data_IF_704579532615
#
_entry.id   IF_704579532615
#
_cell.length_a   1.000
_cell.length_b   1.000
_cell.length_c   1.000
_cell.angle_alpha   90.00
_cell.angle_beta   90.00
_cell.angle_gamma   90.00
#
_symmetry.space_group_name_H-M   'P 1'
#
loop_
_entity.id
_entity.type
_entity.pdbx_description
1 polymer ?
#
# COMPACT_ATOMS: atom_id res chain seq x y z
N UNK A 1 -1.88 15.32 -0.48
CA UNK A 1 -1.67 15.14 -1.33
C UNK A 1 -2.82 15.11 -2.77
N UNK A 2 -4.35 14.85 -2.77
CA UNK A 2 -5.26 14.93 -3.77
C UNK A 2 -5.25 16.09 -4.24
N UNK A 3 -5.19 17.37 -3.83
CA UNK A 3 -4.93 18.76 -4.45
C UNK A 3 -3.93 18.59 -5.20
N UNK A 4 -2.53 18.18 -4.70
CA UNK A 4 -1.26 18.14 -5.80
C UNK A 4 -1.73 17.50 -7.17
N UNK A 5 -2.05 16.68 -6.77
CA UNK A 5 -2.32 16.12 -8.07
C UNK A 5 -3.44 16.58 -9.02
N UNK A 6 -4.58 17.24 -8.72
CA UNK A 6 -5.63 17.88 -9.26
C UNK A 6 -4.52 19.35 -10.29
N UNK A 7 -3.79 20.10 -9.04
CA UNK A 7 -3.24 21.09 -9.56
C UNK A 7 -2.15 20.80 -10.90
N UNK A 8 -1.56 19.44 -10.80
CA UNK A 8 -0.87 19.09 -12.20
C UNK A 8 -1.34 18.35 -13.08
N UNK A 9 -2.49 18.23 -12.97
CA UNK A 9 -3.13 17.68 -14.26
C UNK A 9 -4.30 19.11 -14.52
N UNK A 10 -4.23 19.82 -13.72
CA UNK A 10 -4.99 20.63 -14.97
C UNK A 10 -3.76 22.37 -15.32
N UNK A 11 -2.81 21.94 -14.52
CA UNK A 11 -1.70 22.63 -15.16
C UNK A 11 -1.20 22.06 -16.42
N UNK A 12 -0.92 20.79 -16.44
CA UNK A 12 -0.73 19.91 -17.45
C UNK A 12 -1.98 20.55 -19.00
N UNK A 13 -3.25 20.45 -18.57
CA UNK A 13 -4.23 20.64 -19.90
C UNK A 13 -4.05 22.29 -20.11
N UNK A 14 -3.93 23.26 -18.97
CA UNK A 14 -3.53 24.47 -19.16
C UNK A 14 -2.60 24.56 -20.59
N UNK A 15 -1.30 24.34 -20.29
CA UNK A 15 -0.07 24.33 -21.27
C UNK A 15 -0.59 23.64 -22.28
N UNK A 16 -1.38 22.52 -22.19
CA UNK A 16 -1.64 22.02 -23.95
C UNK A 16 -2.49 23.03 -24.47
N UNK A 17 -3.72 23.29 -23.95
CA UNK A 17 -4.50 24.38 -24.52
C UNK A 17 -3.74 25.37 -25.00
N UNK A 18 -2.75 25.92 -24.20
CA UNK A 18 -2.02 27.17 -24.64
C UNK A 18 -1.01 27.07 -25.84
N UNK A 19 -0.82 25.99 -25.92
CA UNK A 19 0.39 25.57 -27.30
C UNK A 19 -0.71 25.44 -28.58
N UNK A 20 -1.95 24.80 -28.14
CA UNK A 20 -3.12 24.85 -29.49
C UNK A 20 -3.16 25.92 -30.27
N UNK A 21 -3.58 27.29 -28.76
CA UNK A 21 -3.84 28.56 -29.08
C UNK A 21 -2.69 29.20 -29.81
N UNK A 22 -1.28 29.46 -29.10
CA UNK A 22 -0.50 29.63 -29.57
C UNK A 22 0.67 29.62 -30.60
N UNK A 23 0.12 28.53 -30.94
CA UNK A 23 1.44 27.50 -31.80
C UNK A 23 3.07 27.48 -31.63
N UNK A 24 3.46 28.70 -30.37
CA UNK A 24 4.44 27.86 -29.61
C UNK A 24 4.80 26.87 -29.37
N UNK A 25 5.99 26.21 -29.92
CA UNK A 25 6.76 25.01 -29.49
C UNK A 25 6.96 24.99 -28.02
N UNK A 26 7.20 25.90 -27.83
CA UNK A 26 7.84 25.66 -25.80
C UNK A 26 6.53 24.74 -25.39
N UNK A 27 5.49 25.35 -25.48
CA UNK A 27 4.21 24.79 -24.85
C UNK A 27 4.13 23.57 -25.11
N UNK A 28 4.50 22.94 -26.24
CA UNK A 28 4.88 21.31 -26.77
C UNK A 28 5.33 20.61 -25.79
N UNK A 29 6.73 21.07 -26.00
CA UNK A 29 7.77 20.58 -25.14
C UNK A 29 7.58 20.64 -23.76
N UNK A 30 6.98 21.77 -23.03
CA UNK A 30 6.59 21.53 -21.82
C UNK A 30 5.66 20.40 -21.41
N UNK A 31 4.53 20.42 -22.39
CA UNK A 31 3.77 19.19 -22.49
C UNK A 31 4.36 18.50 -22.26
N UNK A 32 5.33 18.22 -23.39
CA UNK A 32 5.68 16.48 -23.73
C UNK A 32 6.41 15.88 -22.01
N UNK A 33 7.51 17.26 -21.74
CA UNK A 33 8.07 16.87 -20.64
C UNK A 33 7.06 16.15 -19.52
N UNK A 34 5.99 16.93 -19.23
CA UNK A 34 5.21 16.70 -18.45
C UNK A 34 4.42 15.26 -18.45
N UNK A 35 4.02 15.02 -19.75
CA UNK A 35 3.69 13.60 -19.96
C UNK A 35 4.43 12.18 -20.07
N UNK A 36 6.02 12.52 -20.11
CA UNK A 36 7.05 11.85 -19.93
C UNK A 36 7.22 11.68 -18.68
N UNK A 37 7.15 12.80 -17.64
CA UNK A 37 7.21 12.52 -16.18
C UNK A 37 6.19 11.68 -15.62
N UNK A 38 4.82 11.95 -16.04
CA UNK A 38 3.54 11.06 -15.94
C UNK A 38 3.93 9.47 -16.44
N UNK A 39 4.08 9.24 -17.24
CA UNK A 39 4.79 7.88 -17.59
C UNK A 39 5.56 7.13 -17.45
N UNK A 40 6.74 7.44 -16.93
CA UNK A 40 7.53 7.15 -15.96
C UNK A 40 7.29 6.77 -14.49
N UNK A 41 6.52 7.48 -13.83
CA UNK A 41 6.45 7.34 -12.90
C UNK A 41 4.99 6.55 -12.97
N UNK A 42 4.02 6.51 -13.70
CA UNK A 42 3.56 4.88 -13.99
C UNK A 42 4.41 3.53 -14.44
N UNK A 43 4.79 3.88 -14.98
CA UNK A 43 6.05 2.21 -15.33
C UNK A 43 6.53 2.27 -13.62
N UNK A 44 7.46 3.21 -13.34
CA UNK A 44 7.50 2.83 -12.32
C UNK A 44 7.04 1.98 -11.04
N UNK A 45 5.54 2.86 -11.04
CA UNK A 45 4.56 2.39 -9.72
C UNK A 45 4.02 0.79 -10.63
N UNK A 46 3.98 0.55 -11.36
CA UNK A 46 3.49 -1.11 -12.08
C UNK A 46 4.40 -1.70 -11.94
N UNK A 47 6.26 -1.56 -11.76
CA UNK A 47 6.78 -2.21 -11.55
C UNK A 47 7.17 -2.74 -10.41
N UNK A 48 7.02 -1.77 -9.30
CA UNK A 48 7.06 -1.52 -7.72
C UNK A 48 6.04 -2.55 -6.89
N UNK A 49 4.40 -2.40 -7.79
CA UNK A 49 3.50 -3.27 -7.50
C UNK A 49 3.50 -4.69 -7.51
N UNK A 50 3.84 -4.94 -8.72
CA UNK A 50 4.28 -6.41 -9.36
C UNK A 50 4.88 -7.12 -8.66
N UNK A 51 6.59 -6.37 -7.59
CA UNK A 51 7.49 -6.83 -7.44
C UNK A 51 6.97 -6.71 -6.07
N UNK A 52 6.29 -6.44 -5.45
CA UNK A 52 6.33 -5.75 -3.95
C UNK A 52 6.05 -7.36 -3.00
N UNK A 53 7.03 -7.23 -1.67
CA UNK A 53 6.86 -8.63 -1.24
C UNK A 53 7.25 -8.30 0.45
N UNK A 54 5.81 -9.41 0.82
CA UNK A 54 5.48 -9.25 2.18
C UNK A 54 5.31 -10.67 2.48
N UNK A 55 5.55 -10.35 4.01
CA UNK A 55 5.36 -11.83 4.72
C UNK A 55 4.67 -11.84 5.78
N UNK A 56 3.94 -12.38 6.54
CA UNK A 56 2.64 -12.69 7.34
C UNK A 56 2.40 -13.27 7.91
N UNK A 57 3.25 -13.28 9.86
CA UNK A 57 2.98 -14.50 10.74
C UNK A 57 2.50 -14.36 11.79
N UNK A 58 1.60 -15.60 12.38
CA UNK A 58 1.01 -14.97 13.82
C UNK A 58 2.20 -15.61 14.84
N UNK A 59 2.76 -15.01 15.86
CA UNK A 59 3.25 -15.48 16.56
C UNK A 59 2.92 -16.89 17.52
N UNK A 60 1.57 -16.86 17.34
CA UNK A 60 0.79 -18.61 17.88
C UNK A 60 -0.02 -18.64 16.92
N UNK A 61 -0.50 -19.93 16.44
CA UNK A 61 -1.76 -20.81 15.75
C UNK A 61 -2.70 -20.84 16.67
N UNK A 62 -2.56 -20.86 18.14
CA UNK A 62 -3.45 -20.95 18.96
C UNK A 62 -3.11 -20.48 20.58
N UNK A 63 -4.26 -19.58 20.95
CA UNK A 63 -4.29 -18.79 22.09
C UNK A 63 -4.96 -19.21 23.22
N UNK A 64 -5.08 -19.13 24.39
CA UNK A 64 -5.92 -18.97 25.26
C UNK A 64 -6.72 -17.53 25.36
N UNK A 65 -8.28 -17.72 25.22
CA UNK A 65 -9.31 -16.13 25.65
C UNK A 65 -8.54 -14.94 26.45
N UNK A 66 -8.23 -13.86 25.80
CA UNK A 66 -7.68 -12.65 26.53
C UNK A 66 -5.79 -12.61 26.59
N UNK A 67 -5.44 -13.85 25.81
CA UNK A 67 -3.88 -13.85 25.33
C UNK A 67 -4.06 -12.65 24.20
N UNK A 68 -2.63 -12.29 24.44
CA UNK A 68 -2.62 -10.89 23.65
C UNK A 68 -1.17 -11.88 22.29
N UNK A 69 -1.64 -11.78 21.47
CA UNK A 69 -1.24 -12.36 20.07
C UNK A 69 -0.14 -11.86 19.08
N UNK A 70 0.59 -11.91 19.02
CA UNK A 70 1.29 -10.78 17.58
C UNK A 70 1.41 -11.24 16.26
N UNK A 71 0.96 -9.99 15.67
CA UNK A 71 0.84 -10.47 13.59
C UNK A 71 2.01 -9.86 13.76
N UNK A 72 3.53 -10.31 13.34
CA UNK A 72 4.54 -10.33 12.25
C UNK A 72 4.15 -9.97 10.70
N UNK A 73 4.34 -8.64 10.47
CA UNK A 73 3.97 -8.18 9.06
C UNK A 73 5.24 -7.20 8.28
N UNK A 74 6.12 -8.19 8.09
CA UNK A 74 7.98 -8.01 6.97
C UNK A 74 7.03 -7.55 5.80
N UNK A 75 7.64 -6.46 5.34
CA UNK A 75 7.70 -5.68 4.05
C UNK A 75 8.91 -6.00 3.47
N UNK A 76 9.65 -6.12 2.77
CA UNK A 76 11.09 -6.12 2.22
C UNK A 76 10.56 -5.50 0.59
N UNK A 77 11.62 -4.51 0.41
CA UNK A 77 11.79 -4.10 -0.64
C UNK A 77 13.20 -4.14 -1.29
N UNK A 78 13.33 -4.95 -2.51
CA UNK A 78 14.67 -5.36 -2.95
C UNK A 78 15.04 -4.74 -4.22
N UNK A 79 14.81 -2.85 -4.24
CA UNK A 79 14.73 -2.27 -5.23
C UNK A 79 15.52 -1.33 -5.04
N UNK A 80 15.66 -0.48 -6.21
CA UNK A 80 16.60 0.47 -6.58
C UNK A 80 15.96 1.91 -5.84
N UNK A 81 14.62 1.67 -5.76
CA UNK A 81 13.56 2.45 -5.61
C UNK A 81 12.33 2.83 -4.32
N UNK A 82 12.76 3.80 -3.58
CA UNK A 82 12.11 3.85 -2.42
C UNK A 82 10.27 3.47 -2.47
N UNK A 83 9.93 2.49 -1.77
CA UNK A 83 8.18 2.94 -1.95
C UNK A 83 8.10 3.79 -0.72
N UNK A 84 7.55 5.13 -1.50
CA UNK A 84 7.35 6.03 -0.66
C UNK A 84 6.40 6.28 0.44
N UNK A 85 5.06 5.76 -0.26
CA UNK A 85 3.99 5.97 0.79
C UNK A 85 2.84 4.34 0.39
N UNK A 86 3.27 3.54 1.47
CA UNK A 86 2.60 2.58 1.87
C UNK A 86 1.49 2.81 2.65
N UNK A 87 0.24 2.28 2.39
CA UNK A 87 -0.87 2.69 3.37
C UNK A 87 -1.58 0.95 3.36
N UNK A 88 -0.92 0.68 4.84
CA UNK A 88 -1.35 -0.85 5.14
C UNK A 88 -2.91 -1.12 6.01
N UNK A 89 -3.96 -1.71 5.49
CA UNK A 89 -4.90 -1.85 6.35
C UNK A 89 -4.99 -3.91 6.97
N UNK A 90 -5.23 -3.44 8.27
CA UNK A 90 -4.83 -5.00 8.71
C UNK A 90 -6.04 -4.87 9.52
N UNK A 91 -6.82 -6.15 8.87
CA UNK A 91 -8.00 -6.36 10.14
C UNK A 91 -7.87 -8.11 10.57
N UNK A 92 -9.03 -7.74 11.70
CA UNK A 92 -9.21 -8.84 12.20
C UNK A 92 -10.67 -9.16 11.94
N UNK A 93 -10.99 -9.82 10.95
CA UNK A 93 -12.34 -10.11 9.96
C UNK A 93 -13.46 -10.42 11.22
N UNK A 94 -13.21 -11.34 12.66
CA UNK A 94 -14.35 -11.12 13.04
C UNK A 94 -14.93 -10.47 14.25
N UNK A 95 -14.14 -9.74 14.12
CA UNK A 95 -13.97 -8.46 15.45
C UNK A 95 -14.08 -7.23 14.91
N UNK A 96 -13.72 -6.80 13.71
CA UNK A 96 -13.48 -5.42 13.16
C UNK A 96 -12.84 -4.00 13.29
N UNK A 97 -11.67 -4.95 14.06
CA UNK A 97 -10.57 -4.41 14.61
C UNK A 97 -9.92 -4.05 13.20
N UNK A 98 -9.69 -2.70 12.75
CA UNK A 98 -8.77 -2.44 11.65
C UNK A 98 -7.36 -1.40 12.58
N UNK A 99 -6.60 -1.84 11.85
CA UNK A 99 -4.76 -1.40 12.13
C UNK A 99 -4.68 -0.45 10.93
N UNK A 100 -4.26 0.79 10.58
CA UNK A 100 -4.24 1.04 9.64
C UNK A 100 -2.52 1.57 10.11
N UNK A 101 -1.68 1.17 8.89
CA UNK A 101 0.02 1.76 9.29
C UNK A 101 0.30 2.32 7.89
N UNK A 102 1.17 3.41 8.06
CA UNK A 102 1.74 4.28 6.87
C UNK A 102 2.96 4.55 7.22
N UNK A 103 3.95 4.21 5.89
CA UNK A 103 5.25 4.17 5.95
C UNK A 103 5.33 4.09 4.57
N UNK A 104 7.00 4.61 4.84
CA UNK A 104 7.65 4.22 3.61
C UNK A 104 8.81 3.07 3.91
N UNK A 105 9.38 2.50 2.77
CA UNK A 105 10.58 1.47 2.85
C UNK A 105 11.28 2.32 1.48
N UNK A 106 12.89 2.38 2.37
CA UNK A 106 13.90 3.11 1.45
C UNK A 106 14.29 1.82 0.51
N UNK A 107 15.43 2.21 -0.52
CA UNK A 107 15.42 1.12 -1.33
C UNK A 107 16.23 -0.29 -0.71
N UNK A 108 16.31 -0.96 -0.78
CA UNK A 108 17.27 -2.34 -0.51
C UNK A 108 16.90 -2.48 0.75
N UNK A 109 16.16 -1.77 1.15
CA UNK A 109 15.85 -2.09 2.86
C UNK A 109 13.98 -3.29 3.09
N UNK A 110 13.97 -3.49 4.32
CA UNK A 110 12.89 -4.44 4.80
C UNK A 110 12.13 -3.35 6.49
N UNK A 111 11.04 -3.38 6.53
CA UNK A 111 10.42 -3.28 8.21
C UNK A 111 9.66 -4.53 8.36
N UNK A 112 10.01 -4.51 9.51
CA UNK A 112 8.82 -5.28 9.98
C UNK A 112 8.19 -4.55 11.18
N UNK A 113 7.00 -4.98 11.25
CA UNK A 113 5.79 -4.29 12.36
C UNK A 113 5.21 -5.54 12.80
N UNK A 114 5.42 -5.23 14.29
CA UNK A 114 4.76 -6.00 15.63
C UNK A 114 3.35 -5.60 15.47
N UNK A 115 2.05 -5.96 15.50
CA UNK A 115 0.60 -5.25 15.82
C UNK A 115 0.52 -6.56 16.85
N UNK A 116 0.19 -5.93 17.57
CA UNK A 116 -0.60 -6.99 18.86
C UNK A 116 -1.95 -7.10 18.61
N UNK A 117 -2.54 -8.08 19.11
CA UNK A 117 -3.82 -8.51 18.59
C UNK A 117 -4.39 -8.99 19.81
N UNK A 118 -5.83 -8.46 20.57
CA UNK A 118 -6.26 -8.81 21.75
C UNK A 118 -7.42 -9.88 21.26
N UNK A 119 -7.89 -11.19 21.81
CA UNK A 119 -8.65 -11.77 21.44
C UNK A 119 -9.51 -12.40 22.74
N UNK A 120 -10.51 -11.57 22.83
CA UNK A 120 -11.36 -11.27 23.83
C UNK A 120 -12.71 -12.18 23.97
N UNK A 121 -13.05 -13.04 22.39
CA UNK A 121 -13.78 -13.97 22.35
C UNK A 121 -13.16 -15.24 22.12
N UNK A 122 -13.86 -16.64 22.19
CA UNK A 122 -13.41 -17.43 21.51
C UNK A 122 -13.93 -17.81 19.65
N UNK A 123 -13.02 -18.47 18.90
CA UNK A 123 -13.19 -18.97 17.96
C UNK A 123 -12.75 -18.83 16.79
N UNK A 124 -12.78 -18.99 15.60
CA UNK A 124 -11.30 -18.43 14.49
C UNK A 124 -11.50 -17.66 14.05
N UNK A 125 -10.15 -16.47 13.77
CA UNK A 125 -10.25 -15.54 13.55
C UNK A 125 -9.09 -15.75 12.34
N UNK A 126 -9.60 -14.57 11.43
CA UNK A 126 -8.83 -14.91 10.07
C UNK A 126 -8.05 -13.30 9.87
N UNK A 127 -6.75 -12.93 10.33
CA UNK A 127 -6.15 -11.87 10.88
C UNK A 127 -5.10 -11.90 9.58
N UNK A 128 -5.31 -10.70 9.00
CA UNK A 128 -3.97 -10.37 8.18
C UNK A 128 -4.18 -8.66 7.46
N UNK A 129 -3.66 -8.63 6.28
CA UNK A 129 -3.67 -7.56 5.54
C UNK A 129 -4.91 -7.64 4.58
N UNK A 130 -5.67 -6.83 4.71
CA UNK A 130 -7.01 -7.06 3.45
C UNK A 130 -6.73 -5.83 2.48
N UNK A 131 -6.08 -4.90 2.69
CA UNK A 131 -6.21 -3.50 1.52
C UNK A 131 -4.61 -2.67 1.73
N UNK A 132 -4.40 -2.54 0.68
CA UNK A 132 -2.84 -2.46 0.52
C UNK A 132 -2.99 -1.04 -0.50
N UNK A 133 -2.38 -0.05 -0.43
CA UNK A 133 -2.29 1.14 -0.95
C UNK A 133 -0.62 1.69 -1.23
N UNK A 134 -0.77 1.80 -2.36
CA UNK A 134 0.88 1.94 -3.07
C UNK A 134 0.63 3.65 -3.57
N UNK A 135 1.38 4.52 -3.30
CA UNK A 135 1.24 5.82 -3.56
C UNK A 135 2.87 6.19 -4.53
N UNK A 136 2.78 6.87 -5.34
CA UNK A 136 4.36 7.16 -5.69
C UNK A 136 4.92 8.41 -4.99
N UNK A 137 6.36 8.63 -5.30
CA UNK A 137 6.94 9.71 -4.62
C UNK A 137 6.46 11.06 -5.09
N UNK A 138 5.61 11.29 -5.91
CA UNK A 138 5.35 12.44 -6.14
C UNK A 138 3.48 12.80 -5.93
N UNK A 139 3.12 12.15 -5.94
CA UNK A 139 1.67 11.27 -5.41
C UNK A 139 0.56 11.49 -6.48
N UNK A 140 1.56 11.21 -7.40
CA UNK A 140 0.28 11.41 -8.56
C UNK A 140 -0.44 10.33 -9.16
N UNK A 141 -0.18 9.40 -9.05
CA UNK A 141 -0.76 7.63 -8.58
C UNK A 141 -0.48 7.36 -7.51
N UNK A 142 -2.12 6.52 -7.50
CA UNK A 142 -2.00 5.94 -6.21
C UNK A 142 -2.99 4.48 -6.65
N UNK A 143 -2.08 3.45 -6.18
CA UNK A 143 -3.05 2.19 -6.86
C UNK A 143 -3.64 1.15 -5.22
N UNK A 144 -4.87 1.61 -5.03
CA UNK A 144 -5.43 0.40 -4.22
C UNK A 144 -5.34 -0.89 -4.32
N UNK A 145 -5.13 -1.96 -3.69
CA UNK A 145 -5.51 -3.18 -3.90
C UNK A 145 -5.82 -3.81 -3.04
N UNK A 146 -6.81 -4.60 -3.33
CA UNK A 146 -7.53 -5.67 -2.11
C UNK A 146 -7.17 -6.86 -2.29
N UNK A 147 -6.58 -7.26 -1.18
CA UNK A 147 -5.73 -8.61 -1.04
C UNK A 147 -6.23 -9.73 -0.93
N UNK A 148 -7.64 -9.71 -1.01
CA UNK A 148 -8.65 -11.07 -0.93
C UNK A 148 -8.68 -11.23 -2.13
N UNK A 149 -8.39 -10.42 -3.33
CA UNK A 149 -8.57 -10.54 -4.30
C UNK A 149 -7.69 -11.24 -5.03
N UNK A 150 -6.47 -11.86 -5.03
CA UNK A 150 -5.07 -12.43 -5.05
C UNK A 150 -5.48 -14.18 -4.68
N UNK A 151 -5.34 -14.85 -5.36
CA UNK A 151 -5.63 -16.40 -4.99
C UNK A 151 -4.72 -16.85 -4.32
N UNK A 152 -3.74 -16.50 -4.73
CA UNK A 152 -2.63 -17.16 -3.84
C UNK A 152 -2.25 -16.41 -2.33
N UNK A 153 -3.08 -15.46 -2.08
CA UNK A 153 -3.19 -14.58 -0.35
C UNK A 153 -3.79 -15.68 0.40
N UNK A 154 -3.37 -16.04 1.17
CA UNK A 154 -4.07 -17.02 2.54
C UNK A 154 -3.79 -15.80 3.95
N UNK A 155 -5.33 -15.18 4.44
CA UNK A 155 -4.97 -14.88 5.87
C UNK A 155 -4.42 -15.59 7.24
N UNK A 156 -3.38 -15.61 7.90
CA UNK A 156 -3.46 -16.74 9.05
C UNK A 156 -4.39 -16.50 9.73
N UNK A 157 -4.66 -18.16 9.49
CA UNK A 157 -5.78 -18.34 10.86
C UNK A 157 -4.97 -18.46 12.73
N UNK A 158 -6.13 -17.88 13.44
CA UNK A 158 -5.98 -17.74 14.63
C UNK A 158 -7.04 -18.88 15.53
N UNK A 159 -6.76 -19.67 16.23
CA UNK A 159 -7.80 -20.12 16.96
C UNK A 159 -7.95 -20.11 18.69
N UNK A 160 -8.60 -19.58 18.94
CA UNK A 160 -8.78 -18.85 20.26
C UNK A 160 -10.06 -20.05 21.27
N UNK A 161 -9.17 -20.99 21.90
CA UNK A 161 -9.53 -21.71 22.78
C UNK A 161 -10.10 -21.11 24.26
N UNK A 162 -11.18 -21.71 25.21
CA UNK A 162 -11.87 -21.30 25.76
C UNK A 162 -10.70 -21.57 27.25
N UNK A 163 -10.99 -20.45 28.09
CA UNK A 163 -9.96 -20.53 29.45
C UNK A 163 -10.76 -21.14 30.21
N UNK A 164 -9.89 -22.72 30.70
CA UNK A 164 -10.34 -23.82 31.53
C UNK A 164 -10.45 -22.85 32.91
#
# INVERSE_FOLDING_TARGET
>A
MKLFRWIYYSFMAIVFIAGINSGLRVFFIVFLTQLLTVLSVLAISLWTVKTFKFRQELSHKSCVKGEEVTLQLEIANERPFPLSLIEVHVEVVSYGENVQLVFSVAPYSGRTFNIPITTPYRGRYNIGMTKLKITDIFGLISFPFDMRWFSYYRMPELIVLPKA
#
